data_IF_170084855515
#
_entry.id   IF_170084855515
#
_cell.length_a   1.000
_cell.length_b   1.000
_cell.length_c   1.000
_cell.angle_alpha   90.00
_cell.angle_beta   90.00
_cell.angle_gamma   90.00
#
_symmetry.space_group_name_H-M   'P 1'
#
loop_
_entity.id
_entity.type
_entity.pdbx_description
1 polymer ?
#
# COMPACT_ATOMS: atom_id res chain seq x y z
N UNK A 1 -9.44 3.49 -6.87
CA UNK A 1 -8.80 3.85 -7.05
C UNK A 1 -7.36 2.26 -7.31
N UNK A 2 -6.61 2.19 -8.87
CA UNK A 2 -6.07 1.11 -9.18
C UNK A 2 -4.70 0.85 -7.93
N UNK A 3 -4.93 -0.40 -7.75
CA UNK A 3 -3.29 -1.17 -7.24
C UNK A 3 -2.23 -0.56 -7.47
N UNK A 4 -1.75 -0.20 -8.55
CA UNK A 4 -0.88 0.95 -8.92
C UNK A 4 -1.24 2.28 -8.37
N UNK A 5 -1.80 3.00 -8.69
CA UNK A 5 -1.87 4.36 -8.14
C UNK A 5 -1.56 4.06 -6.31
N UNK A 6 -2.33 3.49 -6.04
CA UNK A 6 -2.16 2.76 -3.84
C UNK A 6 -0.42 2.76 -4.10
N UNK A 7 0.33 1.77 -5.09
CA UNK A 7 1.53 1.55 -4.70
C UNK A 7 2.99 2.88 -4.92
N UNK A 8 2.50 3.90 -6.05
CA UNK A 8 2.71 4.96 -6.43
C UNK A 8 2.87 5.95 -4.78
N UNK A 9 1.94 6.12 -4.59
CA UNK A 9 1.79 7.06 -3.08
C UNK A 9 2.24 6.21 -2.28
N UNK A 10 2.29 5.60 -1.97
CA UNK A 10 3.06 5.00 -0.82
C UNK A 10 4.38 5.07 -0.84
N UNK A 11 4.99 4.75 -1.84
CA UNK A 11 6.31 5.08 -2.25
C UNK A 11 6.98 6.08 -2.32
N UNK A 12 6.08 6.93 -2.86
CA UNK A 12 6.43 8.45 -2.33
C UNK A 12 6.56 9.27 -1.31
N UNK A 13 5.41 8.36 -0.70
CA UNK A 13 5.57 9.01 1.48
C UNK A 13 6.88 7.91 1.81
N UNK A 14 7.87 7.54 1.14
CA UNK A 14 9.10 6.58 1.70
C UNK A 14 8.97 5.09 1.75
N UNK A 15 7.84 4.49 1.32
CA UNK A 15 7.61 3.14 1.65
C UNK A 15 8.07 2.40 0.19
N UNK A 16 8.87 1.33 0.71
CA UNK A 16 9.51 0.68 -0.15
C UNK A 16 9.22 -0.62 -0.62
N UNK A 17 9.04 -1.63 -1.50
CA UNK A 17 9.21 -3.25 -1.45
C UNK A 17 9.71 -3.97 -0.88
N UNK A 18 9.60 -4.63 -0.21
CA UNK A 18 10.46 -5.44 0.67
C UNK A 18 10.52 -7.54 -0.19
N UNK A 19 9.03 -7.66 -0.26
CA UNK A 19 9.07 -8.98 -0.81
C UNK A 19 7.32 -8.83 -1.26
N UNK A 20 7.28 -9.62 -2.39
CA UNK A 20 5.91 -10.09 -2.66
C UNK A 20 5.87 -11.17 -2.33
N UNK A 21 4.39 -12.09 -2.34
CA UNK A 21 4.21 -13.01 -1.75
C UNK A 21 3.15 -13.63 -2.56
N UNK A 22 2.85 -14.38 -4.35
CA UNK A 22 2.10 -14.65 -5.05
C UNK A 22 1.43 -12.51 -5.08
N UNK A 23 -0.30 -12.49 -4.92
CA UNK A 23 -0.69 -11.54 -5.42
C UNK A 23 -0.47 -10.22 -4.56
N UNK A 24 0.52 -10.44 -3.70
CA UNK A 24 0.19 -9.39 -2.16
C UNK A 24 1.98 -8.99 -2.16
N UNK A 25 1.92 -7.29 -2.70
CA UNK A 25 3.42 -7.16 -2.39
C UNK A 25 3.54 -6.46 -1.10
N UNK A 26 4.17 -6.60 0.04
CA UNK A 26 4.69 -5.84 1.12
C UNK A 26 6.04 -4.90 0.88
N UNK A 27 5.38 -3.81 1.53
CA UNK A 27 6.32 -2.62 2.31
C UNK A 27 6.42 -2.53 3.19
N UNK A 28 8.01 -1.84 3.32
CA UNK A 28 8.31 -1.29 4.57
C UNK A 28 8.54 0.49 4.23
N UNK A 29 8.99 0.94 5.69
CA UNK A 29 9.05 2.46 5.67
C UNK A 29 10.45 2.42 6.66
N UNK A 30 11.33 3.33 6.51
CA UNK A 30 12.65 3.04 7.03
C UNK A 30 12.62 4.00 8.84
N UNK A 31 11.33 4.89 8.55
CA UNK A 31 11.37 5.57 9.82
C UNK A 31 9.82 4.84 10.58
N UNK A 32 9.11 4.47 9.71
CA UNK A 32 7.50 4.14 10.30
C UNK A 32 7.53 2.29 10.61
N UNK A 33 7.26 2.09 11.87
CA UNK A 33 6.84 0.81 12.20
C UNK A 33 5.67 0.33 11.58
N UNK A 34 6.39 -0.83 11.27
CA UNK A 34 4.90 -1.99 10.42
C UNK A 34 5.71 -2.26 9.23
N UNK A 35 4.31 -3.42 8.39
CA UNK A 35 4.42 -3.28 7.05
C UNK A 35 3.20 -3.22 6.53
N UNK A 36 3.70 -2.69 5.28
CA UNK A 36 2.10 -2.15 4.78
C UNK A 36 1.78 -3.52 3.66
N UNK A 37 0.95 -3.78 3.21
CA UNK A 37 0.56 -5.16 2.17
C UNK A 37 -0.61 -4.64 1.24
N UNK A 38 -0.35 -4.22 -0.10
CA UNK A 38 -0.93 -3.98 -0.76
C UNK A 38 -1.46 -5.05 -1.95
N UNK A 39 -2.38 -5.75 -2.13
CA UNK A 39 -2.57 -6.77 -3.25
C UNK A 39 -2.68 -6.06 -4.41
N UNK A 40 -1.75 -6.64 -5.39
CA UNK A 40 -1.36 -6.46 -6.67
C UNK A 40 -1.23 -7.81 -7.59
N UNK A 41 -1.59 -8.01 -9.18
CA UNK A 41 -2.66 -6.82 -9.56
C UNK A 41 -3.95 -6.66 -9.32
N UNK A 42 -4.57 -5.78 -9.01
CA UNK A 42 -5.87 -5.22 -9.29
C UNK A 42 -5.93 -4.00 -9.36
N UNK A 43 -7.59 -3.81 -10.77
CA UNK A 43 -7.76 -2.79 -11.19
C UNK A 43 -8.66 -1.48 -10.14
N UNK A 44 -8.97 -2.15 -9.34
CA UNK A 44 -9.45 -1.73 -8.31
C UNK A 44 -10.13 -2.03 -6.49
N UNK A 45 -9.12 -1.24 -6.09
CA UNK A 45 -9.28 -1.88 -4.55
C UNK A 45 -10.51 -1.63 -3.97
N UNK A 46 -11.28 -1.99 -3.00
CA UNK A 46 -12.36 -2.02 -2.57
C UNK A 46 -11.92 -0.86 -1.35
N UNK A 47 -13.17 0.29 -0.84
CA UNK A 47 -12.45 1.19 0.02
C UNK A 47 -12.37 0.73 1.43
N UNK A 48 -12.50 -0.60 2.29
CA UNK A 48 -12.23 -1.24 3.08
C UNK A 48 -10.74 -1.61 2.90
N UNK A 49 -10.12 -2.02 2.20
CA UNK A 49 -8.76 -1.89 1.37
C UNK A 49 -7.79 -0.70 1.63
N UNK A 50 -8.41 -0.27 0.95
CA UNK A 50 -7.96 1.45 0.90
C UNK A 50 -7.61 2.24 2.41
N UNK A 51 -8.60 1.95 3.48
CA UNK A 51 -8.89 2.51 4.74
C UNK A 51 -7.86 1.88 5.32
N UNK A 52 -7.79 0.20 5.59
CA UNK A 52 -6.53 -0.46 5.89
C UNK A 52 -5.40 -0.25 5.56
N UNK A 53 -4.52 0.19 4.25
CA UNK A 53 -3.65 0.48 4.04
C UNK A 53 -3.27 2.02 3.92
N UNK A 54 -4.42 2.50 4.27
CA UNK A 54 -4.11 4.37 4.76
C UNK A 54 -3.87 4.21 6.63
N UNK A 55 -4.15 3.04 7.08
CA UNK A 55 -4.47 2.96 8.61
C UNK A 55 -2.37 2.75 8.78
N UNK A 56 -2.11 1.54 7.82
CA UNK A 56 -0.98 1.15 8.04
C UNK A 56 -0.01 1.77 7.78
N UNK A 57 0.17 2.59 6.70
CA UNK A 57 0.87 3.55 5.91
C UNK A 57 0.73 5.31 6.51
N UNK A 58 -0.01 5.37 6.97
CA UNK A 58 -0.53 7.06 7.20
C UNK A 58 -0.87 8.25 5.80
N UNK A 59 -1.09 7.06 4.98
CA UNK A 59 -0.85 7.82 3.40
C UNK A 59 -2.81 7.97 2.88
N UNK A 60 -3.39 9.20 2.58
CA UNK A 60 -4.61 9.43 2.58
C UNK A 60 -4.53 8.44 1.31
N UNK A 61 -5.68 7.24 1.14
CA UNK A 61 -5.75 6.61 -0.01
C UNK A 61 -7.44 7.00 -0.42
N UNK A 62 -8.07 7.45 0.58
CA UNK A 62 -9.67 7.93 0.68
C UNK A 62 -10.16 9.17 0.06
N UNK A 63 -10.21 9.61 -1.15
CA UNK A 63 -10.60 10.60 -1.46
C UNK A 63 -11.69 10.69 -2.81
#
# INVERSE_FOLDING_TARGET
>A
MKSREVIKLIEADGWYEVRQTGSHKHFRHPTKPGLATVPHPKSHLPKGTLNSITKQTGVPLNK
#
